data_IF_914260851023
#
_entry.id   IF_914260851023
#
_cell.length_a   1.000
_cell.length_b   1.000
_cell.length_c   1.000
_cell.angle_alpha   90.00
_cell.angle_beta   90.00
_cell.angle_gamma   90.00
#
_symmetry.space_group_name_H-M   'P 1'
#
loop_
_entity.id
_entity.type
_entity.pdbx_description
1 polymer ?
#
# COMPACT_ATOMS: atom_id res chain seq x y z
N UNK A 1 20.81 -30.17 33.96
CA UNK A 1 19.62 -30.71 33.04
C UNK A 1 18.59 -29.72 32.79
N UNK A 2 17.70 -29.39 31.71
CA UNK A 2 18.18 -29.71 29.97
C UNK A 2 17.87 -28.47 29.27
N UNK A 3 18.53 -27.89 28.56
CA UNK A 3 19.05 -27.40 26.94
C UNK A 3 17.28 -26.90 26.65
N UNK A 4 17.73 -25.68 26.12
CA UNK A 4 17.54 -24.61 25.00
C UNK A 4 15.71 -24.70 24.84
N UNK A 5 15.43 -23.33 24.45
CA UNK A 5 14.18 -22.77 23.88
C UNK A 5 14.86 -22.16 22.87
N UNK A 6 14.81 -22.70 21.19
CA UNK A 6 15.22 -22.42 19.72
C UNK A 6 14.30 -21.19 19.63
N UNK A 7 15.49 -20.18 19.34
CA UNK A 7 14.25 -18.63 18.92
C UNK A 7 14.59 -18.97 17.68
N UNK A 8 13.10 -19.02 17.04
CA UNK A 8 12.67 -19.40 15.74
C UNK A 8 12.80 -17.36 14.79
N UNK A 9 14.11 -17.66 14.33
CA UNK A 9 13.95 -16.49 13.10
C UNK A 9 13.14 -16.65 12.23
N UNK A 10 11.81 -15.98 12.78
CA UNK A 10 11.25 -15.25 11.62
C UNK A 10 12.11 -13.81 10.11
N UNK A 11 12.30 -15.06 9.54
CA UNK A 11 12.82 -14.30 8.50
C UNK A 11 11.79 -13.13 7.62
N UNK A 12 11.25 -12.14 8.28
CA UNK A 12 10.21 -10.97 7.66
C UNK A 12 11.33 -10.26 6.89
N UNK A 13 11.69 -10.75 5.61
CA UNK A 13 12.98 -10.31 4.79
C UNK A 13 12.00 -8.60 4.12
N UNK A 14 11.33 -8.86 4.34
CA UNK A 14 10.24 -7.43 4.05
C UNK A 14 9.74 -6.12 4.68
N UNK A 15 10.20 -6.15 6.02
CA UNK A 15 10.03 -5.35 7.16
C UNK A 15 10.72 -4.49 6.73
N UNK A 16 12.18 -5.17 7.30
CA UNK A 16 13.20 -3.77 7.05
C UNK A 16 13.56 -3.07 5.57
N UNK A 17 13.14 -3.33 4.70
CA UNK A 17 13.17 -2.29 3.91
C UNK A 17 12.38 -1.09 3.39
N UNK A 18 10.92 -1.88 4.08
CA UNK A 18 9.84 -0.66 4.03
C UNK A 18 9.70 -0.03 4.99
N UNK A 19 11.13 -0.04 5.68
CA UNK A 19 10.75 0.66 7.54
C UNK A 19 11.95 2.33 6.73
N UNK A 20 12.71 1.97 5.80
CA UNK A 20 14.03 2.92 5.16
C UNK A 20 13.49 4.22 4.94
N UNK A 21 14.18 5.74 5.13
CA UNK A 21 13.28 6.93 4.85
C UNK A 21 13.15 6.92 3.74
N UNK A 22 14.21 6.35 3.01
CA UNK A 22 13.84 6.51 0.77
C UNK A 22 12.64 5.86 0.41
N UNK A 23 12.01 4.82 0.76
CA UNK A 23 10.84 3.68 1.23
C UNK A 23 9.86 4.99 1.48
N UNK A 24 9.99 5.58 2.75
CA UNK A 24 8.42 6.35 3.34
C UNK A 24 8.27 7.22 2.49
N UNK A 25 9.32 7.97 1.87
CA UNK A 25 9.29 9.05 0.96
C UNK A 25 8.97 8.91 -0.28
N UNK A 26 9.31 7.53 -0.79
CA UNK A 26 8.77 7.33 -2.28
C UNK A 26 6.86 6.91 -1.96
N UNK A 27 6.66 6.52 -1.03
CA UNK A 27 5.34 5.93 -0.82
C UNK A 27 4.58 7.06 -0.38
N UNK A 28 4.59 7.97 0.61
CA UNK A 28 4.42 9.55 0.33
C UNK A 28 4.41 10.18 -0.73
N UNK A 29 5.11 10.36 -1.80
CA UNK A 29 4.93 10.79 -2.87
C UNK A 29 3.59 10.43 -3.94
N UNK A 30 3.64 8.58 -3.67
CA UNK A 30 2.54 8.14 -4.68
C UNK A 30 1.49 8.08 -3.84
N UNK A 31 1.23 8.08 -3.28
CA UNK A 31 -0.12 8.49 -2.08
C UNK A 31 -0.70 10.24 -2.60
N UNK A 32 0.30 11.21 -2.58
CA UNK A 32 0.09 12.07 -3.16
C UNK A 32 -0.67 11.98 -4.60
N UNK A 33 0.12 11.41 -5.64
CA UNK A 33 -0.41 10.87 -6.74
C UNK A 33 -1.79 10.16 -6.78
N UNK A 34 -2.27 8.72 -6.04
CA UNK A 34 -3.31 8.37 -5.87
C UNK A 34 -4.38 9.24 -5.03
N UNK A 35 -4.36 10.25 -4.49
CA UNK A 35 -4.98 10.90 -3.77
C UNK A 35 -6.64 11.13 -4.53
N UNK A 36 -5.84 12.01 -5.90
CA UNK A 36 -6.77 12.70 -6.92
C UNK A 36 -8.09 11.68 -7.15
N UNK A 37 -7.53 10.39 -7.74
CA UNK A 37 -8.38 9.33 -7.92
C UNK A 37 -8.99 8.62 -6.82
N UNK A 38 -8.68 8.49 -6.28
CA UNK A 38 -9.41 8.07 -5.02
C UNK A 38 -11.17 7.85 -4.92
N UNK A 39 -12.32 7.32 -5.61
CA UNK A 39 -13.55 8.00 -5.28
C UNK A 39 -14.31 6.67 -4.49
N UNK A 40 -14.43 7.48 -3.10
CA UNK A 40 -15.41 6.51 -2.04
C UNK A 40 -17.17 6.66 -2.43
N UNK A 41 -17.95 6.26 -2.33
CA UNK A 41 -19.25 6.23 -1.68
C UNK A 41 -19.58 6.82 -0.49
N UNK A 42 -19.78 8.12 -0.37
CA UNK A 42 -19.81 8.53 1.33
C UNK A 42 -21.16 7.82 2.07
N UNK A 43 -22.24 7.87 1.28
CA UNK A 43 -23.42 7.57 1.79
C UNK A 43 -23.29 5.49 2.04
N UNK A 44 -22.32 4.76 1.68
CA UNK A 44 -22.00 3.62 2.03
C UNK A 44 -21.03 2.88 2.93
N UNK A 45 -21.31 1.77 3.26
CA UNK A 45 -20.37 1.38 4.09
C UNK A 45 -18.49 1.30 3.61
N UNK A 46 -18.64 1.92 2.37
CA UNK A 46 -16.95 2.19 2.45
C UNK A 46 -16.18 3.10 3.29
N UNK A 47 -17.07 4.03 3.16
CA UNK A 47 -17.22 5.43 4.22
C UNK A 47 -16.93 5.22 5.78
N UNK A 48 -16.52 4.11 5.98
CA UNK A 48 -16.23 3.22 7.61
C UNK A 48 -15.19 2.41 7.45
N UNK A 49 -14.58 2.01 6.39
CA UNK A 49 -13.90 1.14 5.93
C UNK A 49 -12.39 0.86 5.11
N UNK A 50 -11.85 0.91 6.40
CA UNK A 50 -10.12 1.15 5.70
C UNK A 50 -10.00 -0.55 5.16
N UNK A 51 -9.00 -0.25 3.86
CA UNK A 51 -8.43 -1.46 3.48
C UNK A 51 -6.80 -1.32 3.48
N UNK A 52 -5.71 -2.08 3.67
CA UNK A 52 -4.07 -2.16 2.97
C UNK A 52 -4.13 -3.20 2.18
N UNK A 53 -4.05 -2.45 0.98
CA UNK A 53 -3.61 -3.18 -0.66
C UNK A 53 -2.02 -3.65 -0.58
N UNK A 54 -1.54 -4.89 -0.92
CA UNK A 54 -0.13 -4.92 -1.37
C UNK A 54 -0.10 -5.55 -2.76
N UNK A 55 0.91 -4.71 -3.21
CA UNK A 55 0.93 -4.91 -4.83
C UNK A 55 2.35 -5.00 -5.11
N UNK A 56 2.62 -5.11 -6.47
CA UNK A 56 3.93 -5.14 -7.47
C UNK A 56 3.94 -4.43 -8.39
N UNK A 57 5.56 -3.57 -8.64
CA UNK A 57 5.53 -2.27 -8.99
C UNK A 57 6.34 -3.32 -10.43
N UNK A 58 5.98 -2.16 -11.25
CA UNK A 58 7.69 -2.37 -12.47
C UNK A 58 8.80 -1.20 -12.17
N UNK A 59 9.68 -1.46 -13.03
CA UNK A 59 10.76 -0.52 -12.54
C UNK A 59 10.21 1.10 -13.70
N UNK A 60 9.39 1.26 -14.54
CA UNK A 60 8.51 2.34 -14.96
C UNK A 60 7.74 2.96 -14.23
N UNK A 61 7.72 2.47 -12.63
CA UNK A 61 6.59 2.54 -11.69
C UNK A 61 5.27 2.59 -12.04
N UNK A 62 5.06 1.84 -12.88
CA UNK A 62 3.73 1.14 -13.03
C UNK A 62 3.58 0.27 -11.92
N UNK A 63 1.70 0.14 -11.66
CA UNK A 63 1.60 -1.00 -11.20
C UNK A 63 1.07 -2.24 -11.62
N UNK A 64 1.52 -3.79 -11.30
CA UNK A 64 1.18 -4.78 -11.80
C UNK A 64 -0.23 -5.26 -11.32
N UNK A 65 -1.17 -5.29 -12.70
CA UNK A 65 -2.74 -4.80 -12.09
C UNK A 65 -3.12 -5.88 -11.27
N UNK A 66 -2.04 -7.70 -11.68
CA UNK A 66 -2.79 -8.72 -11.24
C UNK A 66 -2.08 -9.32 -9.97
N UNK A 67 -1.39 -8.05 -9.52
CA UNK A 67 -0.38 -8.23 -7.86
C UNK A 67 -1.07 -7.91 -7.17
N UNK A 68 -2.56 -7.18 -6.94
CA UNK A 68 -3.25 -6.21 -6.00
C UNK A 68 -3.80 -7.08 -5.36
N UNK A 69 -3.05 -7.33 -3.96
CA UNK A 69 -4.26 -8.07 -2.99
C UNK A 69 -4.32 -7.26 -1.78
N UNK A 70 -5.63 -7.82 -1.20
CA UNK A 70 -5.97 -7.08 0.19
C UNK A 70 -5.08 -7.88 1.21
N UNK A 71 -4.47 -7.01 1.76
CA UNK A 71 -3.73 -7.52 3.20
C UNK A 71 -4.38 -7.12 4.31
N UNK A 72 -5.29 -6.12 4.61
CA UNK A 72 -5.86 -6.05 5.64
C UNK A 72 -7.34 -5.41 5.10
N UNK A 73 -7.75 -5.40 6.19
CA UNK A 73 -9.29 -4.82 5.98
C UNK A 73 -10.00 -4.47 7.74
N UNK A 74 -11.28 -3.30 8.00
CA UNK A 74 -11.26 -3.03 9.15
C UNK A 74 -12.83 -2.31 8.57
N UNK A 75 -13.81 -3.03 8.88
CA UNK A 75 -14.99 -1.85 8.71
C UNK A 75 -16.58 -2.65 7.47
N UNK A 76 -17.33 -2.28 7.73
CA UNK A 76 -18.88 -2.97 6.87
C UNK A 76 -18.35 -3.43 5.34
N UNK A 77 -18.14 -2.79 4.51
CA UNK A 77 -17.94 -3.02 3.01
C UNK A 77 -16.21 -2.82 2.28
N UNK A 78 -15.74 -4.33 2.91
CA UNK A 78 -14.47 -4.49 2.62
C UNK A 78 -14.11 -4.37 0.92
N UNK A 79 -15.35 -5.30 0.27
CA UNK A 79 -15.07 -5.62 -0.90
C UNK A 79 -15.11 -3.69 -1.92
N UNK A 80 -16.36 -3.31 -1.22
CA UNK A 80 -16.20 -1.68 -2.05
C UNK A 80 -15.38 -1.30 -1.95
N UNK A 81 -14.41 -1.25 -0.88
CA UNK A 81 -13.54 -0.19 -0.12
C UNK A 81 -12.38 -0.92 -1.18
N UNK A 82 -11.58 -2.23 -1.15
CA UNK A 82 -11.24 -2.82 -1.89
C UNK A 82 -11.21 -2.24 -3.69
N UNK A 83 -12.47 -2.48 -3.83
CA UNK A 83 -12.63 -1.96 -5.43
C UNK A 83 -11.88 -0.39 -5.69
N UNK A 84 -12.60 0.04 -4.90
CA UNK A 84 -12.71 1.85 -4.62
C UNK A 84 -10.51 1.95 -4.73
N UNK A 85 -9.84 1.31 -3.83
CA UNK A 85 -8.55 1.58 -3.86
C UNK A 85 -7.90 1.19 -4.96
N UNK A 86 -8.27 0.07 -5.38
CA UNK A 86 -7.86 -0.69 -6.70
C UNK A 86 -8.11 0.38 -7.89
N UNK A 87 -9.23 0.81 -8.10
CA UNK A 87 -9.67 1.32 -9.05
C UNK A 87 -8.42 3.05 -9.05
N UNK A 88 -7.98 3.84 -7.88
CA UNK A 88 -7.47 4.81 -7.83
C UNK A 88 -6.04 4.56 -8.02
N UNK A 89 -5.36 3.03 -7.36
CA UNK A 89 -3.97 3.18 -7.59
C UNK A 89 -4.04 2.89 -9.50
N UNK A 90 -4.51 2.09 -10.41
CA UNK A 90 -4.58 1.87 -11.74
C UNK A 90 -5.09 3.02 -12.43
N UNK A 91 -5.66 4.35 -12.00
CA UNK A 91 -6.53 5.07 -12.65
C UNK A 91 -5.48 6.16 -12.73
N UNK A 92 -4.23 6.70 -11.44
CA UNK A 92 -3.90 7.83 -11.40
C UNK A 92 -1.95 7.68 -11.49
N UNK A 93 -2.13 5.99 -12.12
CA UNK A 93 -0.55 5.95 -12.39
C UNK A 93 -0.20 6.21 -13.82
N UNK A 94 -1.07 6.38 -14.77
CA UNK A 94 -0.34 7.66 -15.92
C UNK A 94 0.47 6.58 -16.46
N UNK A 95 1.71 7.00 -17.02
CA UNK A 95 2.82 6.33 -17.61
C UNK A 95 3.64 5.30 -16.19
N UNK A 96 3.39 5.92 -15.06
CA UNK A 96 4.08 5.12 -13.98
C UNK A 96 4.01 6.70 -12.90
N UNK A 97 4.02 5.99 -11.67
CA UNK A 97 4.47 7.55 -10.33
C UNK A 97 5.97 7.65 -10.62
N UNK A 98 6.06 9.19 -9.83
CA UNK A 98 7.61 9.13 -10.01
C UNK A 98 8.41 8.70 -8.73
N UNK A 99 8.86 7.64 -8.72
CA UNK A 99 9.60 6.75 -8.19
C UNK A 99 11.16 6.45 -8.74
N UNK A 100 11.87 7.16 -7.69
CA UNK A 100 13.26 7.08 -8.56
C UNK A 100 14.22 5.42 -8.76
N UNK A 101 14.43 5.13 -10.05
CA UNK A 101 14.54 3.96 -10.29
C UNK A 101 15.53 3.40 -9.43
N UNK A 102 16.21 4.29 -9.01
CA UNK A 102 18.03 3.86 -8.28
C UNK A 102 17.20 2.70 -6.50
N UNK A 103 16.52 3.32 -6.43
CA UNK A 103 15.25 3.10 -4.94
C UNK A 103 14.73 1.52 -5.48
N UNK A 104 14.75 0.92 -6.50
CA UNK A 104 13.56 -0.06 -7.22
C UNK A 104 13.46 -1.60 -6.19
N UNK A 105 14.52 -1.81 -5.59
CA UNK A 105 14.66 -2.89 -4.92
C UNK A 105 14.18 -2.37 -3.25
N UNK A 106 13.54 -1.15 -3.19
CA UNK A 106 12.63 -0.57 -2.02
C UNK A 106 11.68 -0.79 -2.23
N UNK A 107 11.14 -0.36 -3.31
CA UNK A 107 10.17 -0.14 -4.03
C UNK A 107 9.08 -0.80 -4.58
N UNK A 108 9.90 -1.78 -4.80
CA UNK A 108 8.82 -3.32 -5.73
C UNK A 108 8.31 -4.04 -5.18
N UNK A 109 7.82 -3.82 -4.00
CA UNK A 109 6.62 -4.38 -3.50
C UNK A 109 6.47 -3.49 -2.59
N UNK A 110 4.88 -2.38 -2.64
CA UNK A 110 4.20 -1.70 -1.22
C UNK A 110 2.90 -2.21 -0.87
N UNK A 111 2.86 -1.69 0.41
CA UNK A 111 1.81 -1.98 0.48
C UNK A 111 1.53 -0.42 0.93
N UNK A 112 0.11 0.07 0.86
CA UNK A 112 -0.95 1.12 1.58
C UNK A 112 -2.62 0.87 1.82
N UNK A 113 -2.45 1.83 2.55
CA UNK A 113 -3.33 2.32 3.75
C UNK A 113 -4.26 2.44 3.25
N UNK A 114 -5.53 2.42 2.76
CA UNK A 114 -6.55 3.30 2.57
C UNK A 114 -7.74 3.82 3.78
N UNK A 115 -7.36 4.89 3.93
CA UNK A 115 -8.49 5.03 5.37
C UNK A 115 -9.50 6.38 4.91
N UNK A 116 -10.65 5.90 4.77
CA UNK A 116 -11.71 7.35 4.58
C UNK A 116 -11.53 8.65 5.30
N UNK A 117 -11.27 8.24 6.17
CA UNK A 117 -11.21 9.36 7.97
C UNK A 117 -9.81 10.14 7.90
N UNK A 118 -8.66 9.43 7.01
CA UNK A 118 -7.41 10.43 7.23
C UNK A 118 -7.15 10.73 5.55
N UNK A 119 -7.58 11.60 5.32
CA UNK A 119 -7.33 11.66 3.63
C UNK A 119 -5.96 11.69 3.41
N UNK A 120 -5.11 10.52 3.31
CA UNK A 120 -3.89 10.19 3.01
C UNK A 120 -2.63 11.05 3.05
N UNK A 121 -2.77 11.73 4.14
CA UNK A 121 -1.28 12.79 4.69
C UNK A 121 -1.12 13.28 5.67
N UNK A 122 -1.78 12.48 6.59
CA UNK A 122 -1.00 12.81 8.30
C UNK A 122 -0.87 11.41 9.18
N UNK A 123 0.48 10.85 9.33
CA UNK A 123 1.14 10.27 10.34
C UNK A 123 1.41 11.68 11.24
N UNK A 124 0.74 11.91 11.88
CA UNK A 124 0.99 12.52 13.30
C UNK A 124 2.26 11.84 13.95
#
# INVERSE_FOLDING_TARGET
MKRLALVLALTATGAVAQQTPGFQAAVAAMRIQIQPCWVIDVDSGQSETIVTLGFAMNPDGTVQPDSITLVNAEGPDTEGAMHSARRALLRCQGEGYPLPLTDFEAWKQIEIKFDPRSPLGDET
#
